data_IF_385325578880
#
_entry.id   IF_385325578880
#
_cell.length_a   1.000
_cell.length_b   1.000
_cell.length_c   1.000
_cell.angle_alpha   90.00
_cell.angle_beta   90.00
_cell.angle_gamma   90.00
#
_symmetry.space_group_name_H-M   'P 1'
#
loop_
_entity.id
_entity.type
_entity.pdbx_description
1 polymer ?
#
# COMPACT_ATOMS: atom_id res chain seq x y z
N UNK A 1 -7.63 10.76 18.61
CA UNK A 1 -6.59 10.15 17.13
C UNK A 1 -6.36 11.51 16.21
N UNK A 2 -5.14 11.56 16.04
CA UNK A 2 -4.67 12.54 15.45
C UNK A 2 -3.82 12.07 13.75
N UNK A 3 -4.67 12.71 12.91
CA UNK A 3 -4.09 12.15 11.37
C UNK A 3 -2.73 11.96 11.45
N UNK A 4 -1.51 11.95 10.95
CA UNK A 4 -0.01 12.44 10.13
C UNK A 4 0.25 12.89 8.92
N UNK A 5 -0.35 11.77 8.44
CA UNK A 5 -0.41 12.13 7.18
C UNK A 5 -0.98 10.65 6.25
N UNK A 6 -1.91 10.67 5.30
CA UNK A 6 -2.58 10.13 4.23
C UNK A 6 -1.74 9.50 3.09
N UNK A 7 -1.44 8.39 2.66
CA UNK A 7 -1.03 7.71 1.75
C UNK A 7 -1.79 6.92 0.78
N UNK A 8 -1.48 6.84 -0.87
CA UNK A 8 -2.01 6.27 -1.41
C UNK A 8 -1.22 4.97 -1.94
N UNK A 9 -1.81 3.58 -2.30
CA UNK A 9 -1.34 2.27 -2.39
C UNK A 9 -0.76 2.60 -4.18
N UNK A 10 -0.01 2.16 -4.49
CA UNK A 10 0.58 2.38 -5.80
C UNK A 10 0.75 0.66 -6.70
N UNK A 11 0.16 0.19 -7.63
CA UNK A 11 1.04 -1.57 -7.93
C UNK A 11 2.26 -1.26 -7.84
N UNK A 12 2.84 -2.29 -7.36
CA UNK A 12 4.55 -2.96 -7.72
C UNK A 12 4.45 -4.59 -8.56
N UNK A 13 5.57 -4.06 -9.52
CA UNK A 13 5.52 -5.13 -10.59
C UNK A 13 7.28 -5.14 -10.79
N UNK A 14 7.74 -6.07 -11.31
CA UNK A 14 8.74 -6.70 -12.18
C UNK A 14 9.24 -5.26 -12.59
N UNK A 15 10.25 -4.44 -12.94
CA UNK A 15 10.91 -4.19 -13.83
C UNK A 15 10.29 -4.11 -15.27
N UNK A 16 10.35 -5.44 -15.69
CA UNK A 16 10.65 -5.66 -17.10
C UNK A 16 9.24 -5.89 -17.52
N UNK A 17 8.21 -6.14 -16.46
CA UNK A 17 6.77 -6.01 -16.28
C UNK A 17 6.01 -4.83 -17.82
N UNK A 18 4.57 -5.38 -18.77
CA UNK A 18 4.37 -4.16 -19.02
C UNK A 18 3.47 -3.30 -18.75
N UNK A 19 3.02 -3.53 -17.27
CA UNK A 19 3.02 -1.75 -16.53
C UNK A 19 3.72 -0.80 -15.97
N UNK A 20 5.66 -1.79 -16.06
CA UNK A 20 6.22 -0.55 -15.57
C UNK A 20 6.58 0.76 -15.99
N UNK A 21 6.05 0.21 -17.66
CA UNK A 21 6.52 1.51 -18.54
C UNK A 21 5.57 2.75 -18.42
N UNK A 22 4.11 1.88 -18.17
CA UNK A 22 2.75 2.65 -18.15
C UNK A 22 2.40 4.20 -16.76
N UNK A 23 2.18 5.31 -17.17
CA UNK A 23 1.76 6.12 -16.36
C UNK A 23 0.61 5.57 -15.22
N UNK A 24 -0.31 4.86 -15.88
CA UNK A 24 -1.16 4.03 -15.12
C UNK A 24 -1.63 3.11 -15.04
N UNK A 25 -2.12 2.27 -14.42
CA UNK A 25 -3.36 1.10 -14.59
C UNK A 25 -4.65 0.92 -14.20
N UNK A 26 -5.21 0.57 -13.84
CA UNK A 26 -6.85 -0.12 -13.37
C UNK A 26 -6.80 -0.87 -12.66
N UNK A 27 -7.77 -1.16 -11.31
CA UNK A 27 -7.40 -2.37 -10.97
C UNK A 27 -8.25 -4.09 -11.72
N UNK A 28 -9.20 -3.40 -12.60
CA UNK A 28 -9.55 -4.18 -13.29
C UNK A 28 -8.61 -4.97 -14.60
N UNK A 29 -7.49 -4.17 -14.44
CA UNK A 29 -6.48 -4.65 -15.66
C UNK A 29 -5.31 -5.83 -15.33
N UNK A 30 -5.23 -5.85 -13.85
CA UNK A 30 -4.66 -6.67 -12.91
C UNK A 30 -5.60 -8.22 -13.08
N UNK A 31 -6.67 -7.95 -14.09
CA UNK A 31 -7.31 -9.81 -14.14
C UNK A 31 -6.12 -10.42 -14.50
N UNK A 32 -5.62 -10.60 -15.41
CA UNK A 32 -4.53 -11.87 -16.05
C UNK A 32 -3.68 -12.09 -15.27
N UNK A 33 -3.10 -11.54 -13.95
CA UNK A 33 -1.98 -12.02 -13.44
C UNK A 33 -2.22 -12.17 -11.85
N UNK A 34 -1.54 -12.98 -11.04
CA UNK A 34 -1.76 -13.16 -10.04
C UNK A 34 -1.14 -12.02 -9.23
N UNK A 35 -2.94 -11.72 -8.28
CA UNK A 35 -2.24 -10.74 -6.97
C UNK A 35 -1.65 -11.09 -5.68
N UNK A 36 -1.11 -10.09 -4.94
CA UNK A 36 -0.34 -10.97 -3.75
C UNK A 36 -0.80 -9.72 -3.05
N UNK A 37 -1.90 -9.86 -2.30
CA UNK A 37 -2.66 -8.93 -1.08
C UNK A 37 -1.53 -9.13 0.02
N UNK A 38 -0.40 -7.98 0.29
CA UNK A 38 0.40 -7.36 1.22
C UNK A 38 0.39 -7.51 2.61
N UNK A 39 -1.17 -7.42 2.88
CA UNK A 39 -1.53 -7.62 4.62
C UNK A 39 -3.06 -8.41 4.26
N UNK A 40 -3.19 -9.18 5.65
CA UNK A 40 -4.44 -10.07 6.27
C UNK A 40 -5.54 -8.77 6.05
N UNK A 41 -5.22 -7.42 6.50
CA UNK A 41 -6.58 -6.76 6.59
C UNK A 41 -6.67 -6.15 5.45
N UNK A 42 -6.10 -6.20 4.35
CA UNK A 42 -5.69 -5.58 3.06
C UNK A 42 -7.70 -5.94 2.23
N UNK A 43 -7.66 -7.15 1.88
CA UNK A 43 -8.97 -7.44 1.31
C UNK A 43 -10.07 -6.73 1.84
N UNK A 44 -10.20 -7.12 3.01
CA UNK A 44 -11.40 -6.56 3.62
C UNK A 44 -11.44 -4.81 3.90
N UNK A 45 -10.38 -4.16 3.61
CA UNK A 45 -10.66 -2.72 3.84
C UNK A 45 -10.52 -1.78 2.04
N UNK A 46 -9.92 -2.69 1.10
CA UNK A 46 -10.40 -2.19 -0.24
C UNK A 46 -11.38 -2.62 -0.82
N UNK A 47 -12.37 -3.86 -0.69
CA UNK A 47 -12.99 -4.80 -0.91
C UNK A 47 -14.24 -3.66 -1.44
N UNK A 48 -14.57 -3.16 0.18
CA UNK A 48 -16.29 -1.96 -0.22
C UNK A 48 -15.61 -0.38 -1.01
N UNK A 49 -14.15 -0.45 -1.60
CA UNK A 49 -14.28 0.54 -2.41
C UNK A 49 -13.99 0.10 -3.91
N UNK A 50 -14.16 -0.91 -4.09
CA UNK A 50 -13.73 -1.68 -5.53
C UNK A 50 -15.11 -1.91 -6.03
N UNK A 51 -15.09 -1.78 -7.51
CA UNK A 51 -16.08 -1.70 -8.42
C UNK A 51 -16.09 -3.56 -8.48
N UNK A 52 -17.36 -4.17 -8.90
CA UNK A 52 -17.73 -5.66 -8.73
C UNK A 52 -16.56 -6.12 -9.40
N UNK A 53 -16.03 -5.97 -10.51
CA UNK A 53 -15.14 -6.49 -11.54
C UNK A 53 -14.12 -6.61 -10.73
N UNK A 54 -13.38 -5.23 -10.19
CA UNK A 54 -11.71 -4.98 -9.41
C UNK A 54 -11.92 -5.82 -8.14
N UNK A 55 -13.28 -6.29 -7.68
CA UNK A 55 -13.70 -7.18 -6.85
C UNK A 55 -13.37 -8.61 -6.85
N UNK A 56 -13.86 -8.73 -7.94
CA UNK A 56 -14.00 -10.54 -8.10
C UNK A 56 -12.21 -10.94 -8.76
N UNK A 57 -11.60 -9.80 -8.55
CA UNK A 57 -10.06 -9.69 -8.86
C UNK A 57 -9.75 -10.45 -7.62
N UNK A 58 -10.04 -9.75 -6.24
CA UNK A 58 -9.13 -9.83 -4.81
C UNK A 58 -10.21 -11.63 -4.33
N UNK A 59 -11.35 -12.13 -4.97
CA UNK A 59 -11.90 -13.22 -4.42
C UNK A 59 -11.53 -14.03 -5.29
N UNK A 60 -10.95 -13.84 -6.58
CA UNK A 60 -10.38 -15.73 -7.21
C UNK A 60 -9.61 -16.36 -6.54
N UNK A 61 -9.65 -17.93 -6.86
CA UNK A 61 -8.61 -18.88 -6.07
C UNK A 61 -6.69 -18.33 -6.55
N UNK A 62 -6.90 -17.63 -7.56
CA UNK A 62 -5.61 -17.25 -7.91
C UNK A 62 -5.28 -15.99 -7.23
N UNK A 63 -5.54 -15.31 -6.34
CA UNK A 63 -5.30 -14.27 -5.49
C UNK A 63 -4.52 -14.77 -4.45
N UNK A 64 -3.46 -14.52 -4.14
CA UNK A 64 -2.35 -14.79 -2.65
C UNK A 64 -2.54 -14.09 -1.74
N UNK A 65 -2.45 -14.34 -0.32
CA UNK A 65 -2.22 -13.38 0.94
C UNK A 65 -1.22 -13.35 2.11
N UNK A 66 -0.90 -12.26 2.44
CA UNK A 66 0.21 -13.05 2.92
C UNK A 66 0.45 -11.95 4.08
N UNK A 67 1.26 -12.29 5.42
CA UNK A 67 1.12 -11.52 6.31
C UNK A 67 1.32 -10.04 6.70
N UNK A 68 2.80 -9.86 5.42
CA UNK A 68 3.88 -9.00 5.43
C UNK A 68 3.79 -7.91 4.33
N UNK A 69 3.96 -7.18 3.91
CA UNK A 69 4.71 -6.35 3.07
C UNK A 69 5.95 -6.75 2.60
N UNK A 70 6.74 -7.00 3.41
CA UNK A 70 7.96 -7.24 2.73
C UNK A 70 8.26 -8.69 2.14
N UNK A 71 7.24 -9.28 2.58
CA UNK A 71 6.82 -10.77 1.84
C UNK A 71 6.37 -10.77 0.68
N UNK A 72 5.46 -10.14 0.29
CA UNK A 72 4.87 -9.25 -0.80
C UNK A 72 6.06 -8.98 -1.95
N UNK A 73 6.96 -8.23 -1.58
CA UNK A 73 7.71 -7.38 -1.95
C UNK A 73 8.88 -8.45 -2.49
N UNK A 74 8.92 -9.34 -1.70
CA UNK A 74 10.36 -10.73 -2.43
C UNK A 74 9.50 -11.47 -2.89
N UNK A 75 8.07 -12.02 -3.14
CA UNK A 75 7.46 -12.85 -4.26
C UNK A 75 7.32 -12.06 -5.24
N UNK A 76 6.90 -10.34 -5.51
CA UNK A 76 6.90 -9.84 -6.67
C UNK A 76 8.87 -9.94 -7.61
N UNK A 77 9.67 -9.79 -6.53
CA UNK A 77 10.77 -9.62 -7.04
C UNK A 77 11.41 -10.97 -7.26
N UNK A 78 10.97 -12.07 -6.69
CA UNK A 78 10.82 -13.79 -7.56
C UNK A 78 10.05 -13.97 -8.76
N UNK A 79 9.03 -12.79 -9.53
CA UNK A 79 8.25 -13.37 -10.81
C UNK A 79 6.98 -13.88 -10.22
N UNK A 80 6.46 -14.21 -8.77
CA UNK A 80 4.81 -14.60 -8.69
C UNK A 80 3.98 -14.09 -8.75
N UNK A 81 3.74 -12.61 -8.80
CA UNK A 81 2.94 -11.89 -9.22
C UNK A 81 3.11 -10.20 -9.05
N UNK A 82 1.64 -9.55 -8.94
CA UNK A 82 1.98 -8.18 -8.76
C UNK A 82 1.28 -7.87 -6.89
N UNK A 83 2.05 -7.09 -6.61
CA UNK A 83 1.08 -6.48 -5.23
C UNK A 83 0.81 -4.85 -5.38
N UNK A 84 0.54 -4.50 -4.12
CA UNK A 84 0.03 -3.23 -3.88
C UNK A 84 0.59 -2.27 -2.90
N UNK A 85 1.67 -1.29 -2.33
CA UNK A 85 1.74 -0.78 -1.66
C UNK A 85 1.67 0.68 -1.31
N UNK A 86 1.52 1.62 -0.18
CA UNK A 86 2.09 3.05 -0.30
C UNK A 86 3.04 3.59 -0.76
N UNK A 87 3.20 5.03 -0.84
CA UNK A 87 4.26 5.22 -1.76
C UNK A 87 5.36 5.52 -0.76
N UNK A 88 5.26 5.63 0.54
CA UNK A 88 6.18 6.16 1.64
C UNK A 88 7.05 4.64 1.47
N UNK A 89 6.23 3.51 1.01
CA UNK A 89 7.39 2.37 0.85
C UNK A 89 7.73 2.30 -0.41
N UNK A 90 8.06 3.52 -0.77
CA UNK A 90 9.07 3.20 -2.13
C UNK A 90 10.51 2.87 -1.98
N UNK A 91 11.26 3.76 -0.89
CA UNK A 91 12.65 3.51 -0.82
C UNK A 91 12.94 1.78 -0.46
N UNK A 92 12.26 1.14 -0.06
CA UNK A 92 12.40 -0.52 0.07
C UNK A 92 12.15 -1.04 -1.42
N UNK A 93 10.90 -1.01 -1.93
CA UNK A 93 10.54 -1.18 -3.38
C UNK A 93 11.61 -0.72 -4.72
N UNK A 94 12.13 0.14 -4.17
CA UNK A 94 13.64 0.78 -5.02
C UNK A 94 15.04 -0.37 -4.50
N UNK A 95 15.04 -0.67 -2.98
CA UNK A 95 15.76 -1.46 -2.53
C UNK A 95 15.88 -3.20 -3.26
N UNK A 96 14.69 -3.47 -3.28
CA UNK A 96 14.24 -4.58 -4.00
C UNK A 96 14.35 -4.80 -5.54
N UNK A 97 14.74 -3.75 -6.38
CA UNK A 97 14.57 -3.02 -7.64
C UNK A 97 13.81 -3.39 -8.74
N UNK A 98 12.21 -3.16 -7.78
CA UNK A 98 11.02 -3.64 -8.43
C UNK A 98 10.16 -1.61 -8.95
N UNK A 99 9.50 -2.07 -9.58
CA UNK A 99 8.78 -0.61 -10.47
C UNK A 99 7.54 -0.39 -9.83
N UNK A 100 7.36 0.84 -9.27
CA UNK A 100 5.78 1.43 -9.00
C UNK A 100 5.22 2.37 -9.41
N UNK A 101 3.99 1.31 -9.95
CA UNK A 101 2.86 2.05 -10.82
C UNK A 101 1.73 2.54 -10.39
N UNK A 102 1.20 3.38 -10.84
CA UNK A 102 0.36 4.36 -10.03
C UNK A 102 -1.25 3.50 -10.24
N UNK A 103 -1.68 3.19 -9.19
CA UNK A 103 -2.99 2.42 -9.44
C UNK A 103 -4.54 3.62 -9.35
N UNK A 104 -4.75 3.88 -10.70
CA UNK A 104 -6.15 4.35 -10.74
C UNK A 104 -7.38 3.77 -10.27
N UNK A 105 -8.55 4.62 -9.84
CA UNK A 105 -9.83 5.22 -9.14
C UNK A 105 -10.16 3.42 -8.90
N UNK A 106 -10.14 2.93 -7.77
CA UNK A 106 -9.85 3.94 -6.32
C UNK A 106 -8.92 3.74 -5.83
N UNK A 107 -8.53 5.02 -5.39
CA UNK A 107 -7.59 5.72 -4.42
C UNK A 107 -7.52 5.20 -3.25
N UNK A 108 -6.92 3.98 -2.74
CA UNK A 108 -7.21 3.60 -1.84
C UNK A 108 -5.74 4.04 -1.25
N UNK A 109 -6.32 4.85 0.44
CA UNK A 109 -5.30 5.34 0.79
C UNK A 109 -5.33 4.47 2.19
N UNK A 110 -3.99 4.45 3.16
CA UNK A 110 -3.50 4.09 4.11
C UNK A 110 -3.35 5.77 5.05
N UNK A 111 -4.23 5.80 6.15
CA UNK A 111 -3.70 6.97 7.47
C UNK A 111 -2.75 6.32 8.26
N UNK A 112 -1.84 7.03 8.37
CA UNK A 112 -1.14 7.03 9.76
C UNK A 112 -1.17 7.69 10.56
N UNK A 113 -1.72 7.38 11.75
CA UNK A 113 -2.75 8.35 12.98
C UNK A 113 -1.31 8.07 14.57
N UNK A 114 -1.68 9.00 14.81
CA UNK A 114 -1.52 8.89 16.60
C UNK A 114 -2.80 8.72 17.42
N UNK A 115 -2.69 7.38 17.92
CA UNK A 115 -3.78 7.19 19.24
C UNK A 115 -3.09 7.76 20.22
N UNK A 116 -4.24 8.02 21.36
CA UNK A 116 -3.94 7.82 22.89
C UNK A 116 -5.50 8.11 23.65
N UNK A 117 -5.26 7.52 25.02
CA UNK A 117 -6.52 7.08 25.76
C UNK A 117 -7.27 8.99 25.59
N UNK A 118 -8.06 9.26 25.39
CA UNK A 118 -8.82 10.37 26.09
C UNK A 118 -9.06 10.86 26.89
N UNK A 119 -8.87 10.05 28.00
CA UNK A 119 -9.00 9.71 29.58
C UNK A 119 -7.69 10.44 30.18
N UNK A 120 -6.31 10.38 29.69
CA UNK A 120 -5.35 10.40 30.44
C UNK A 120 -4.22 11.21 29.21
N UNK A 121 -3.85 12.63 29.98
CA UNK A 121 -2.68 13.49 29.46
C UNK A 121 -1.80 12.30 29.14
N UNK A 122 -0.93 13.00 27.95
CA UNK A 122 0.87 12.72 27.47
C UNK A 122 1.45 12.98 28.62
N UNK A 123 2.52 12.07 29.25
CA UNK A 123 3.73 12.52 29.12
C UNK A 123 4.05 13.69 28.38
N UNK A 124 5.43 14.29 29.54
CA UNK A 124 5.99 15.35 28.49
C UNK A 124 6.80 14.42 27.52
N UNK A 125 7.20 13.67 27.57
CA UNK A 125 8.36 12.50 26.82
C UNK A 125 7.59 12.19 25.47
N UNK A 126 6.12 11.90 25.75
CA UNK A 126 5.30 11.52 24.59
C UNK A 126 4.52 12.08 23.66
N UNK A 127 4.62 13.54 24.52
CA UNK A 127 4.00 15.02 23.78
C UNK A 127 5.32 15.68 23.18
N UNK A 128 6.24 15.64 23.43
CA UNK A 128 7.69 16.04 22.55
C UNK A 128 7.37 15.08 21.32
N UNK A 129 7.34 13.86 21.42
CA UNK A 129 7.10 12.67 20.59
C UNK A 129 6.29 13.21 19.24
N UNK A 130 5.35 12.97 19.94
CA UNK A 130 3.38 13.76 18.67
C UNK A 130 4.41 14.48 18.26
N UNK A 131 4.92 16.10 18.45
CA UNK A 131 5.27 17.28 18.27
C UNK A 131 6.79 16.42 17.05
N UNK A 132 7.32 15.92 17.42
CA UNK A 132 8.41 15.41 16.87
C UNK A 132 7.81 14.48 14.95
N UNK A 133 7.29 14.04 15.55
CA UNK A 133 6.34 13.36 14.59
C UNK A 133 5.84 13.92 13.73
N UNK A 134 5.02 14.80 14.16
CA UNK A 134 4.37 15.73 13.65
C UNK A 134 5.28 17.37 12.38
N UNK A 135 6.27 17.62 13.49
CA UNK A 135 7.20 18.29 12.42
C UNK A 135 7.97 17.29 11.30
N UNK A 136 8.11 15.96 11.31
CA UNK A 136 8.86 15.28 10.15
C UNK A 136 8.07 14.98 9.56
N UNK A 137 6.55 14.83 9.05
CA UNK A 137 5.64 14.50 8.53
C UNK A 137 5.70 13.91 6.98
N UNK A 138 6.08 12.26 6.45
CA UNK A 138 6.66 12.19 5.22
C UNK A 138 5.42 12.90 4.32
N UNK A 139 6.26 13.11 3.25
CA UNK A 139 4.93 14.20 2.03
C UNK A 139 4.58 12.71 0.98
N UNK A 140 4.04 12.09 1.29
CA UNK A 140 3.05 10.94 0.46
C UNK A 140 3.17 11.57 -1.28
N UNK A 141 3.50 10.52 -2.17
CA UNK A 141 3.09 10.25 -3.53
C UNK A 141 4.36 11.06 -4.31
N UNK A 142 5.26 11.39 -4.19
CA UNK A 142 6.85 11.82 -4.23
C UNK A 142 7.17 10.37 -5.05
N UNK A 143 6.94 9.59 -5.80
CA UNK A 143 7.73 8.13 -6.55
C UNK A 143 9.06 9.08 -7.24
#
# INVERSE_FOLDING_TARGET
>A
RRTLFRDRHWLICPPDHPFARRRSVRWAELGPWTFIAPTRDFRGRIAPELAADARALLERPGTQEVSYMTTALGMVAAGQGLTVCPTYSSPLVRAWGLAMVRLAAPDFHREVCVYADARRSLSPAAAAFVELLVAQRPRPGAA
#
